data_IF_553838084252
#
_entry.id   IF_553838084252
#
_cell.length_a   1.000
_cell.length_b   1.000
_cell.length_c   1.000
_cell.angle_alpha   90.00
_cell.angle_beta   90.00
_cell.angle_gamma   90.00
#
_symmetry.space_group_name_H-M   'P 1'
#
loop_
_entity.id
_entity.type
_entity.pdbx_description
1 polymer ?
#
# COMPACT_ATOMS: atom_id res chain seq x y z
N UNK A 1 13.14 27.49 22.03
CA UNK A 1 12.01 27.34 21.33
C UNK A 1 11.61 25.86 21.63
N UNK A 2 10.22 25.49 22.12
CA UNK A 2 9.38 24.43 22.36
C UNK A 2 8.83 23.60 21.56
N UNK A 3 9.97 22.40 20.86
CA UNK A 3 9.49 22.07 20.22
C UNK A 3 7.54 21.08 20.96
N UNK A 4 6.35 21.13 20.28
CA UNK A 4 5.60 20.83 20.56
C UNK A 4 5.22 19.27 21.05
N UNK A 5 5.25 18.99 22.12
CA UNK A 5 4.91 17.29 21.92
C UNK A 5 3.74 16.95 21.39
N UNK A 6 3.95 15.94 21.18
CA UNK A 6 2.79 14.77 19.87
C UNK A 6 2.70 13.75 21.40
N UNK A 7 0.83 13.32 20.58
CA UNK A 7 0.67 12.34 21.41
C UNK A 7 0.72 11.03 20.32
N UNK A 8 0.49 9.76 21.01
CA UNK A 8 0.91 8.73 20.39
C UNK A 8 -0.15 8.41 19.13
N UNK A 9 -1.48 9.00 19.88
CA UNK A 9 -2.54 9.25 18.51
C UNK A 9 -2.29 9.70 16.79
N UNK A 10 -1.57 11.02 17.77
CA UNK A 10 -0.86 11.90 16.56
C UNK A 10 0.49 11.13 15.25
N UNK A 11 1.16 10.21 16.49
CA UNK A 11 2.23 9.43 15.71
C UNK A 11 1.65 8.16 14.75
N UNK A 12 0.87 7.64 15.45
CA UNK A 12 0.02 6.58 14.66
C UNK A 12 -0.65 7.11 13.67
N UNK A 13 -0.83 8.37 13.46
CA UNK A 13 -1.97 9.12 12.30
C UNK A 13 -1.35 10.20 11.60
N UNK A 14 0.43 9.32 11.22
CA UNK A 14 1.53 9.75 10.33
C UNK A 14 1.34 9.02 8.90
N UNK A 15 1.29 9.66 8.15
CA UNK A 15 1.11 8.98 6.69
C UNK A 15 1.85 9.50 5.75
N UNK A 16 2.29 8.80 4.87
CA UNK A 16 3.43 8.79 3.80
C UNK A 16 2.47 9.68 2.68
N UNK A 17 3.24 11.24 2.71
CA UNK A 17 2.43 11.81 1.64
C UNK A 17 3.45 11.63 -0.02
N UNK A 18 2.75 11.44 -0.92
CA UNK A 18 3.25 11.11 -2.27
C UNK A 18 3.64 12.46 -3.05
N UNK A 19 4.82 12.66 -3.31
CA UNK A 19 5.91 11.60 -3.89
C UNK A 19 6.82 11.63 -2.56
N UNK A 20 7.01 11.52 -1.26
CA UNK A 20 7.79 11.23 -0.50
C UNK A 20 8.19 9.71 -0.76
N UNK A 21 9.47 9.46 -0.39
CA UNK A 21 10.43 8.51 -0.43
C UNK A 21 9.92 7.74 1.26
N UNK A 22 10.36 6.42 1.07
CA UNK A 22 10.41 6.01 2.14
C UNK A 22 11.10 5.75 3.26
N UNK A 23 12.66 6.33 3.03
CA UNK A 23 13.26 6.54 3.72
C UNK A 23 12.93 7.89 4.44
N UNK A 24 12.62 8.96 3.59
CA UNK A 24 12.22 10.43 4.25
C UNK A 24 10.81 10.51 4.91
N UNK A 25 9.74 9.62 5.38
CA UNK A 25 8.86 9.12 5.73
C UNK A 25 9.36 8.55 7.01
N UNK A 26 10.34 7.84 6.88
CA UNK A 26 10.56 6.71 8.09
C UNK A 26 11.36 7.91 8.92
N UNK A 27 12.25 8.70 8.66
CA UNK A 27 13.11 9.76 9.00
C UNK A 27 12.12 11.02 9.95
N UNK A 28 11.10 11.15 9.01
CA UNK A 28 10.19 11.95 9.59
C UNK A 28 9.12 11.08 10.90
N UNK A 29 8.75 10.20 10.67
CA UNK A 29 8.25 9.29 11.40
C UNK A 29 9.69 9.07 13.00
N UNK A 30 10.24 8.85 12.85
CA UNK A 30 11.27 8.57 13.84
C UNK A 30 11.75 10.32 14.29
N UNK A 31 11.61 11.60 14.02
CA UNK A 31 11.64 12.91 14.39
C UNK A 31 10.84 12.97 15.14
N UNK A 32 9.29 12.48 15.06
CA UNK A 32 8.10 12.50 15.68
C UNK A 32 8.31 12.24 16.74
N UNK A 33 8.41 10.40 16.79
CA UNK A 33 8.63 9.48 17.59
C UNK A 33 9.51 9.91 18.76
N UNK A 34 10.50 11.20 18.21
CA UNK A 34 11.46 11.72 19.57
C UNK A 34 10.97 12.49 19.92
N UNK A 35 9.55 12.83 20.03
CA UNK A 35 8.81 14.25 20.38
C UNK A 35 7.86 13.85 21.28
N UNK A 36 7.31 11.96 20.99
CA UNK A 36 6.57 11.49 21.82
C UNK A 36 7.30 10.78 22.94
N UNK A 37 6.85 11.31 24.27
CA UNK A 37 7.19 10.90 25.66
C UNK A 37 6.71 9.37 26.41
N UNK A 38 6.15 8.64 25.17
CA UNK A 38 5.37 7.71 25.53
C UNK A 38 6.52 6.50 25.40
N UNK A 39 6.76 5.41 26.05
CA UNK A 39 7.93 4.33 26.18
C UNK A 39 7.01 3.37 24.96
N UNK A 40 7.05 3.41 24.19
CA UNK A 40 6.60 2.21 23.35
C UNK A 40 7.96 1.23 22.61
N UNK A 41 7.13 -0.43 22.68
CA UNK A 41 8.23 -0.75 22.12
C UNK A 41 8.53 -1.09 20.75
N UNK A 42 9.58 -1.45 19.94
CA UNK A 42 10.06 -1.02 18.73
C UNK A 42 8.69 -1.82 17.75
N UNK A 43 7.86 -2.57 18.28
CA UNK A 43 7.12 -3.50 17.17
C UNK A 43 6.06 -2.99 17.20
N UNK A 44 5.71 -2.13 18.25
CA UNK A 44 4.22 -1.16 17.83
C UNK A 44 4.69 0.05 17.08
N UNK A 45 6.01 0.62 17.20
CA UNK A 45 5.94 1.84 16.49
C UNK A 45 6.11 1.77 14.78
N UNK A 46 6.99 -0.10 14.67
CA UNK A 46 6.69 -0.07 13.52
C UNK A 46 5.34 -0.83 12.82
N UNK A 47 4.59 -1.10 13.76
CA UNK A 47 2.81 -1.65 12.89
C UNK A 47 2.56 -0.09 12.39
N UNK A 48 2.67 1.00 13.59
CA UNK A 48 2.07 2.27 13.22
C UNK A 48 2.06 2.84 12.34
N UNK A 49 3.67 2.72 11.92
CA UNK A 49 4.17 3.22 10.38
C UNK A 49 4.23 2.36 9.34
N UNK A 50 3.99 1.10 9.45
CA UNK A 50 3.67 0.34 8.35
C UNK A 50 1.77 1.15 7.98
N UNK A 51 1.15 1.02 9.44
CA UNK A 51 -0.51 1.79 9.09
C UNK A 51 -0.59 2.81 8.29
N UNK A 52 0.78 3.77 8.25
CA UNK A 52 1.01 4.98 7.56
C UNK A 52 1.14 4.93 6.00
N UNK A 53 2.03 3.93 5.35
CA UNK A 53 1.99 3.07 4.36
C UNK A 53 1.10 3.34 3.29
N UNK A 54 0.94 3.23 2.27
CA UNK A 54 0.22 3.38 1.25
C UNK A 54 -0.30 1.69 1.22
N UNK A 55 -2.09 1.62 1.43
CA UNK A 55 -2.30 0.44 0.98
C UNK A 55 -2.05 -0.50 0.45
N UNK A 56 -1.89 -0.55 -1.14
CA UNK A 56 -0.68 -1.20 -1.88
C UNK A 56 0.61 -2.01 -1.13
N UNK A 57 0.80 -1.21 -0.55
CA UNK A 57 2.41 -1.42 0.12
C UNK A 57 1.85 -2.32 1.79
N UNK A 58 1.04 -1.73 2.61
CA UNK A 58 0.38 -2.11 3.62
C UNK A 58 0.27 -3.36 3.39
N UNK A 59 -0.68 -4.07 2.69
CA UNK A 59 -1.50 -5.13 2.32
C UNK A 59 -0.22 -6.67 2.22
N UNK A 60 0.87 -6.23 1.96
CA UNK A 60 2.02 -6.99 1.46
C UNK A 60 3.05 -7.38 2.72
N UNK A 61 2.23 -6.32 3.81
CA UNK A 61 3.52 -6.69 4.78
C UNK A 61 2.45 -7.01 5.75
N UNK A 62 1.60 -7.22 6.31
CA UNK A 62 0.37 -7.35 7.18
C UNK A 62 0.91 -9.01 7.69
N UNK A 63 1.18 -9.52 6.57
CA UNK A 63 1.32 -11.08 7.06
C UNK A 63 2.74 -11.42 7.71
N UNK A 64 3.51 -10.13 7.72
CA UNK A 64 4.97 -10.65 8.37
C UNK A 64 4.62 -9.17 9.56
N UNK A 65 5.36 -10.29 10.63
CA UNK A 65 5.38 -9.49 12.24
C UNK A 65 7.38 -8.66 12.04
N UNK A 66 6.94 -7.67 12.09
CA UNK A 66 8.43 -6.76 11.88
C UNK A 66 8.88 -6.15 12.92
N UNK A 67 9.62 -6.33 13.18
CA UNK A 67 10.46 -5.99 15.09
C UNK A 67 11.35 -4.58 14.91
N UNK A 68 11.62 -4.05 13.82
CA UNK A 68 12.78 -2.74 13.73
C UNK A 68 12.41 -2.07 12.73
N UNK A 69 12.32 -0.91 12.74
CA UNK A 69 12.23 0.20 11.08
C UNK A 69 13.64 -0.32 10.51
N UNK A 70 14.24 -1.05 10.31
CA UNK A 70 15.11 -1.37 9.04
C UNK A 70 15.13 -2.39 8.05
N UNK A 71 14.34 -3.51 8.99
CA UNK A 71 13.23 -4.16 8.78
C UNK A 71 12.27 -3.96 7.31
N UNK A 72 11.71 -3.43 8.65
CA UNK A 72 10.34 -2.10 7.27
C UNK A 72 10.50 -1.63 6.32
N UNK A 73 11.68 -0.82 6.16
CA UNK A 73 12.29 -0.11 4.98
C UNK A 73 12.81 -1.22 3.95
N UNK A 74 13.27 -2.10 4.33
CA UNK A 74 13.95 -3.23 3.47
C UNK A 74 12.49 -3.94 2.57
N UNK A 75 11.65 -4.33 3.47
CA UNK A 75 10.86 -5.29 2.76
C UNK A 75 9.81 -4.07 2.21
N UNK A 76 9.71 -2.71 2.75
CA UNK A 76 9.07 -2.18 1.31
C UNK A 76 10.10 -1.90 0.22
N UNK A 77 11.00 -1.61 0.29
CA UNK A 77 12.18 -1.74 -0.91
C UNK A 77 12.02 -2.95 -1.44
N UNK A 78 11.71 -4.23 -0.93
CA UNK A 78 11.27 -5.34 -1.67
C UNK A 78 10.00 -5.58 -2.30
N UNK A 79 9.42 -4.91 -2.02
CA UNK A 79 7.50 -5.04 -2.43
C UNK A 79 7.43 -4.09 -3.29
N UNK A 80 8.27 -3.02 -3.81
CA UNK A 80 8.62 -1.88 -4.99
C UNK A 80 8.95 -2.75 -5.84
N UNK A 81 10.00 -2.95 -5.44
CA UNK A 81 10.77 -3.82 -6.65
C UNK A 81 10.27 -4.87 -7.23
N UNK A 82 9.41 -6.10 -6.50
CA UNK A 82 8.31 -7.06 -7.04
C UNK A 82 7.49 -6.70 -7.95
N UNK A 83 7.16 -5.82 -7.48
CA UNK A 83 5.75 -4.71 -8.22
C UNK A 83 6.62 -4.56 -9.59
N UNK A 84 7.43 -3.78 -9.29
CA UNK A 84 8.42 -3.24 -11.12
C UNK A 84 8.45 -4.92 -12.04
N UNK A 85 9.06 -5.31 -11.22
CA UNK A 85 9.00 -7.05 -11.84
C UNK A 85 7.97 -7.77 -12.76
N UNK A 86 7.05 -7.46 -11.88
CA UNK A 86 5.55 -8.03 -12.15
C UNK A 86 4.74 -7.08 -13.31
N UNK A 87 4.77 -5.82 -13.37
CA UNK A 87 4.55 -5.10 -14.09
C UNK A 87 5.71 -5.68 -15.56
N UNK A 88 6.48 -6.04 -15.29
CA UNK A 88 7.79 -6.03 -16.89
C UNK A 88 7.27 -7.14 -17.13
N UNK A 89 6.84 -8.26 -16.89
CA UNK A 89 6.43 -9.73 -16.88
C UNK A 89 5.94 -10.02 -17.53
N UNK A 90 4.43 -9.44 -16.67
CA UNK A 90 3.29 -9.35 -17.66
C UNK A 90 3.07 -8.36 -18.48
N UNK A 91 3.72 -7.60 -19.05
CA UNK A 91 3.69 -7.05 -20.15
C UNK A 91 4.73 -7.84 -21.46
N UNK A 92 4.76 -9.06 -21.26
CA UNK A 92 5.83 -10.01 -22.24
C UNK A 92 5.33 -11.31 -22.25
N UNK A 93 4.05 -11.64 -21.16
CA UNK A 93 3.08 -12.79 -21.60
C UNK A 93 1.83 -12.46 -22.79
N UNK A 94 1.84 -11.17 -23.15
CA UNK A 94 1.27 -10.47 -23.91
C UNK A 94 1.18 -10.70 -25.57
N UNK A 95 2.38 -12.27 -25.50
CA UNK A 95 2.98 -12.28 -27.15
C UNK A 95 2.97 -13.56 -27.46
N UNK A 96 2.65 -14.62 -26.78
CA UNK A 96 2.86 -16.43 -26.85
C UNK A 96 1.69 -16.86 -27.13
N UNK A 97 1.10 -16.73 -28.21
CA UNK A 97 -0.32 -17.31 -27.93
C UNK A 97 0.49 -19.24 -28.89
N UNK A 98 1.40 -19.65 -27.94
CA UNK A 98 1.22 -21.31 -28.05
C UNK A 98 0.30 -21.91 -26.91
N UNK A 99 -0.30 -22.92 -27.78
CA UNK A 99 -1.51 -23.44 -27.13
C UNK A 99 -1.07 -24.74 -27.08
N UNK A 100 -0.57 -24.81 -25.22
CA UNK A 100 -0.37 -26.15 -24.24
C UNK A 100 -1.76 -26.68 -23.95
N UNK A 101 -2.43 -27.79 -24.55
CA UNK A 101 -3.23 -29.12 -24.14
C UNK A 101 -3.00 -29.52 -22.88
N UNK A 102 -2.66 -29.74 -21.92
CA UNK A 102 -3.12 -30.60 -20.69
C UNK A 102 -3.18 -30.34 -19.40
N UNK A 103 -4.20 -30.31 -19.04
CA UNK A 103 -4.49 -31.15 -17.72
C UNK A 103 -4.69 -30.86 -16.12
N UNK A 104 -5.99 -30.43 -15.83
CA UNK A 104 -6.16 -30.94 -14.42
C UNK A 104 -4.97 -30.11 -13.39
N UNK A 105 -5.42 -29.30 -11.95
CA UNK A 105 -6.72 -29.61 -11.35
C UNK A 105 -6.93 -27.40 -11.19
N UNK A 106 -8.15 -26.89 -10.93
CA UNK A 106 -8.57 -25.97 -10.49
C UNK A 106 -8.72 -25.49 -9.00
N UNK A 107 -7.64 -24.95 -8.93
CA UNK A 107 -7.99 -24.12 -7.52
C UNK A 107 -7.86 -22.73 -7.89
N UNK A 108 -8.45 -22.28 -8.36
CA UNK A 108 -8.36 -20.89 -8.35
C UNK A 108 -9.14 -19.93 -7.53
N UNK A 109 -8.29 -19.52 -6.59
CA UNK A 109 -8.12 -18.50 -5.90
C UNK A 109 -8.60 -17.59 -6.72
N UNK A 110 -9.65 -16.95 -6.63
CA UNK A 110 -10.10 -15.66 -7.64
C UNK A 110 -9.73 -14.41 -6.37
N UNK A 111 -8.39 -13.91 -7.23
CA UNK A 111 -8.15 -12.99 -6.54
C UNK A 111 -8.88 -11.60 -7.69
N UNK A 112 -9.62 -11.52 -7.00
CA UNK A 112 -10.21 -10.04 -7.97
C UNK A 112 -9.44 -8.90 -7.71
N UNK A 113 -8.55 -8.70 -8.63
CA UNK A 113 -8.00 -7.19 -9.28
C UNK A 113 -9.03 -6.42 -9.43
N UNK A 114 -9.73 -5.78 -8.07
CA UNK A 114 -10.69 -5.15 -8.56
C UNK A 114 -9.79 -3.59 -9.21
N UNK A 115 -9.29 -3.90 -10.60
CA UNK A 115 -8.78 -2.49 -11.15
C UNK A 115 -9.33 -1.29 -10.85
N UNK A 116 -8.57 -0.32 -10.42
CA UNK A 116 -9.04 1.10 -10.33
C UNK A 116 -9.61 1.90 -11.32
N UNK A 117 -11.28 1.85 -10.58
CA UNK A 117 -11.83 2.29 -11.84
C UNK A 117 -12.02 3.67 -11.99
N UNK A 118 -11.42 3.91 -13.22
CA UNK A 118 -11.19 5.35 -14.07
C UNK A 118 -12.56 5.92 -13.90
N UNK A 119 -12.56 6.98 -13.32
CA UNK A 119 -13.73 7.79 -12.98
C UNK A 119 -14.21 8.18 -14.30
N UNK A 120 -15.03 6.87 -15.24
CA UNK A 120 -15.92 7.40 -15.82
C UNK A 120 -17.22 8.30 -15.70
N UNK A 121 -17.20 9.27 -16.29
CA UNK A 121 -18.12 10.31 -16.22
C UNK A 121 -19.56 9.98 -16.52
N UNK A 122 -20.16 9.57 -15.54
CA UNK A 122 -21.71 8.61 -16.02
C UNK A 122 -23.11 10.27 -16.33
N UNK A 123 -22.89 10.10 -17.82
CA UNK A 123 -23.84 11.62 -18.44
C UNK A 123 -25.04 10.94 -17.73
N UNK A 124 -25.58 11.48 -17.26
CA UNK A 124 -27.21 11.06 -17.07
C UNK A 124 -28.25 12.06 -17.51
N UNK A 125 -28.54 10.99 -18.35
CA UNK A 125 -29.64 11.83 -19.80
C UNK A 125 -30.97 11.24 -18.71
N UNK A 126 -31.79 12.56 -18.42
CA UNK A 126 -33.40 12.80 -17.80
C UNK A 126 -34.14 12.35 -18.72
N UNK A 127 -34.72 11.29 -18.59
CA UNK A 127 -35.65 10.98 -19.32
C UNK A 127 -37.45 11.97 -19.29
N UNK A 128 -37.88 12.11 -20.46
CA UNK A 128 -38.84 13.16 -20.43
C UNK A 128 -40.06 12.24 -20.49
N UNK A 129 -41.15 13.14 -19.74
CA UNK A 129 -42.46 12.24 -19.33
C UNK A 129 -43.14 12.43 -20.22
N UNK A 130 -43.87 10.77 -20.85
CA UNK A 130 -44.09 10.54 -22.10
C UNK A 130 -45.71 11.48 -21.89
N UNK A 131 -46.74 11.56 -23.08
CA UNK A 131 -48.01 11.89 -23.38
C UNK A 131 -48.80 11.73 -22.45
N UNK A 132 -50.60 12.44 -22.66
CA UNK A 132 -51.52 12.58 -21.77
C UNK A 132 -52.75 11.39 -21.65
#
# INVERSE_FOLDING_TARGET
>A
MGHSKISLKELASVRRKIPESIDDYLNRFRLLKARCFTQEPEHELVEMAAGGLDYSIMKNLNTQYLRDMAQLADKVRQVKRLKAEKARSSKFHKKDKVAYVETYESDGEFDDDFDCVENNEVNIAELKPGPP
#
